data_IF_348582624914
#
_entry.id   IF_348582624914
#
_cell.length_a   1.000
_cell.length_b   1.000
_cell.length_c   1.000
_cell.angle_alpha   90.00
_cell.angle_beta   90.00
_cell.angle_gamma   90.00
#
_symmetry.space_group_name_H-M   'P 1'
#
loop_
_entity.id
_entity.type
_entity.pdbx_description
1 polymer ?
#
# COMPACT_ATOMS: atom_id res chain seq x y z
N UNK A 1 -46.72 20.14 -38.93
CA UNK A 1 -45.77 19.84 -39.90
C UNK A 1 -44.18 20.22 -39.36
N UNK A 2 -43.73 19.25 -38.58
CA UNK A 2 -43.49 18.20 -37.87
C UNK A 2 -43.39 17.93 -36.55
N UNK A 3 -43.75 16.74 -35.93
CA UNK A 3 -43.94 16.21 -34.50
C UNK A 3 -42.73 15.40 -34.52
N UNK A 4 -40.78 15.61 -34.08
CA UNK A 4 -39.87 14.81 -34.10
C UNK A 4 -39.91 13.94 -32.47
N UNK A 5 -40.69 12.99 -32.55
CA UNK A 5 -40.75 11.54 -31.54
C UNK A 5 -39.64 11.11 -31.87
N UNK A 6 -38.78 11.46 -31.44
CA UNK A 6 -37.38 10.35 -31.24
C UNK A 6 -37.47 9.08 -30.39
N UNK A 7 -38.05 8.14 -30.43
CA UNK A 7 -38.57 6.97 -29.65
C UNK A 7 -36.90 5.96 -29.26
N UNK A 8 -36.64 5.98 -28.20
CA UNK A 8 -35.98 4.58 -27.64
C UNK A 8 -34.29 5.03 -28.33
N UNK A 9 -33.86 5.34 -27.04
CA UNK A 9 -32.51 4.70 -26.95
C UNK A 9 -32.90 4.14 -25.20
N UNK A 10 -33.23 3.56 -25.30
CA UNK A 10 -33.20 2.30 -24.47
C UNK A 10 -31.71 1.58 -24.66
N UNK A 11 -30.79 2.27 -23.64
CA UNK A 11 -29.12 1.72 -23.46
C UNK A 11 -30.04 0.56 -22.35
N UNK A 12 -31.00 -0.66 -22.28
CA UNK A 12 -30.23 -1.72 -21.59
C UNK A 12 -29.53 -2.81 -21.40
N UNK A 13 -27.99 -2.32 -21.50
CA UNK A 13 -27.10 -2.82 -21.70
C UNK A 13 -26.52 -3.63 -20.16
N UNK A 14 -28.35 -3.99 -19.76
CA UNK A 14 -27.24 -4.48 -18.32
C UNK A 14 -26.89 -6.38 -18.39
N UNK A 15 -25.48 -5.76 -18.74
CA UNK A 15 -24.63 -6.94 -18.91
C UNK A 15 -24.32 -7.48 -17.17
N UNK A 16 -25.32 -7.88 -16.70
CA UNK A 16 -25.28 -9.29 -15.45
C UNK A 16 -24.14 -10.01 -15.76
N UNK A 17 -22.69 -9.65 -15.80
CA UNK A 17 -21.83 -10.46 -15.52
C UNK A 17 -21.32 -10.96 -13.97
N UNK A 18 -21.59 -11.82 -13.89
CA UNK A 18 -21.03 -12.74 -12.58
C UNK A 18 -20.32 -11.84 -11.41
N UNK A 19 -20.21 -10.41 -10.77
CA UNK A 19 -19.76 -10.13 -10.66
C UNK A 19 -18.64 -10.81 -9.47
N UNK A 20 -17.08 -10.94 -9.48
CA UNK A 20 -16.58 -11.77 -8.36
C UNK A 20 -16.04 -10.96 -7.25
N UNK A 21 -16.89 -10.73 -6.13
CA UNK A 21 -16.59 -10.04 -4.91
C UNK A 21 -14.98 -10.34 -4.02
N UNK A 22 -14.04 -9.30 -4.32
CA UNK A 22 -12.94 -9.63 -3.70
C UNK A 22 -12.66 -8.59 -2.35
N UNK A 23 -12.52 -9.81 -1.11
CA UNK A 23 -12.25 -9.40 -0.30
C UNK A 23 -10.98 -9.71 0.53
N UNK A 24 -10.16 -9.09 1.22
CA UNK A 24 -8.50 -9.23 1.75
C UNK A 24 -9.08 -9.13 3.53
N UNK A 25 -8.69 -10.22 4.38
CA UNK A 25 -8.40 -10.44 5.78
C UNK A 25 -7.20 -10.59 6.05
N UNK A 26 -6.78 -10.45 7.29
CA UNK A 26 -5.72 -10.93 8.11
C UNK A 26 -6.16 -12.86 8.67
N UNK A 27 -4.94 -12.88 8.90
CA UNK A 27 -4.71 -13.95 9.34
C UNK A 27 -5.40 -14.14 10.88
N UNK A 28 -6.27 -15.02 11.20
CA UNK A 28 -6.78 -15.12 12.66
C UNK A 28 -8.05 -14.16 13.26
N UNK A 29 -8.60 -13.69 12.02
CA UNK A 29 -9.27 -12.09 11.69
C UNK A 29 -10.60 -13.43 11.38
N UNK A 30 -11.65 -12.67 11.67
CA UNK A 30 -13.01 -12.96 10.96
C UNK A 30 -13.65 -12.24 9.39
N UNK A 31 -14.26 -13.07 8.24
CA UNK A 31 -14.64 -12.41 7.48
C UNK A 31 -16.01 -13.01 7.18
N UNK A 32 -17.12 -11.80 6.73
CA UNK A 32 -18.43 -11.97 6.41
C UNK A 32 -18.67 -12.12 5.05
N UNK A 33 -19.35 -12.60 4.34
CA UNK A 33 -19.33 -13.01 2.96
C UNK A 33 -21.19 -12.92 2.92
N UNK A 34 -21.66 -11.83 2.67
CA UNK A 34 -23.11 -11.95 2.45
C UNK A 34 -23.47 -11.94 0.94
N UNK A 35 -24.42 -12.71 0.19
CA UNK A 35 -25.27 -12.46 -0.55
C UNK A 35 -25.85 -11.52 -0.86
N UNK A 36 -26.22 -11.18 -2.29
CA UNK A 36 -26.69 -9.85 -2.52
C UNK A 36 -28.70 -10.39 -2.60
N UNK A 37 -29.26 -9.53 -1.18
CA UNK A 37 -30.47 -9.71 -0.94
C UNK A 37 -31.47 -10.61 -1.96
N UNK A 38 -31.47 -9.81 -3.02
CA UNK A 38 -31.93 -9.97 -4.41
C UNK A 38 -31.99 -11.05 -5.11
N UNK A 39 -30.72 -11.56 -5.32
CA UNK A 39 -30.36 -13.04 -5.67
C UNK A 39 -30.97 -14.36 -4.72
N UNK A 40 -31.18 -14.00 -3.12
CA UNK A 40 -31.48 -15.14 -2.41
C UNK A 40 -33.12 -14.98 -2.00
N UNK A 41 -33.97 -14.07 -2.39
CA UNK A 41 -34.94 -14.08 -2.76
C UNK A 41 -35.80 -14.78 -2.38
N UNK A 42 -36.84 -15.87 -1.95
CA UNK A 42 -37.68 -16.86 -1.68
C UNK A 42 -36.97 -17.66 -1.92
N UNK A 43 -35.35 -18.41 -1.56
CA UNK A 43 -34.57 -19.41 -1.82
C UNK A 43 -34.65 -20.01 0.00
N UNK A 44 -35.08 -20.79 -0.34
CA UNK A 44 -35.52 -21.68 1.06
C UNK A 44 -33.71 -22.87 1.60
N UNK A 45 -33.28 -22.92 0.47
CA UNK A 45 -31.50 -23.88 0.89
C UNK A 45 -30.84 -22.88 0.14
N UNK A 46 -30.00 -22.39 0.96
CA UNK A 46 -28.50 -21.78 0.10
C UNK A 46 -27.47 -22.44 0.84
N UNK A 47 -26.93 -22.67 -0.51
CA UNK A 47 -25.43 -23.92 -0.61
C UNK A 47 -23.82 -23.13 -0.56
N UNK A 48 -23.38 -23.13 0.50
CA UNK A 48 -21.61 -22.69 0.27
C UNK A 48 -21.03 -23.52 -0.26
N UNK A 49 -20.55 -23.18 -1.27
CA UNK A 49 -19.25 -23.98 -1.82
C UNK A 49 -17.90 -23.60 -1.96
N UNK A 50 -16.80 -23.97 -1.31
CA UNK A 50 -15.24 -23.64 -1.21
C UNK A 50 -14.44 -24.51 -3.08
N UNK A 51 -13.68 -23.05 -3.60
CA UNK A 51 -12.92 -23.78 -4.47
C UNK A 51 -13.49 -24.80 -5.55
N UNK A 52 -13.04 -26.00 -6.52
CA UNK A 52 -13.78 -26.68 -7.06
C UNK A 52 -15.12 -27.63 -6.63
N UNK A 53 -16.39 -26.54 -6.45
CA UNK A 53 -17.82 -27.00 -5.82
C UNK A 53 -18.21 -27.21 -4.62
N UNK A 54 -17.00 -27.87 -3.58
CA UNK A 54 -16.75 -28.56 -2.60
C UNK A 54 -17.74 -27.85 -1.61
N UNK A 55 -18.86 -28.26 -1.44
CA UNK A 55 -20.26 -28.39 -0.50
C UNK A 55 -19.64 -27.92 1.17
N UNK A 56 -18.99 -26.68 1.58
CA UNK A 56 -18.79 -26.51 2.97
C UNK A 56 -19.43 -26.23 3.93
N UNK A 57 -21.02 -25.53 3.65
CA UNK A 57 -22.00 -25.51 4.41
C UNK A 57 -23.34 -24.79 4.01
N UNK A 58 -24.29 -25.63 4.28
CA UNK A 58 -25.54 -25.12 3.98
C UNK A 58 -27.15 -24.92 5.20
N UNK A 59 -27.97 -24.27 4.83
CA UNK A 59 -28.89 -23.43 5.56
C UNK A 59 -30.21 -23.78 4.89
N UNK A 60 -30.83 -24.39 5.47
CA UNK A 60 -32.67 -24.58 5.20
C UNK A 60 -33.23 -23.59 6.07
N UNK A 61 -34.20 -22.40 5.56
CA UNK A 61 -34.44 -21.55 5.85
C UNK A 61 -35.96 -21.59 6.86
N UNK A 62 -36.46 -22.84 6.28
CA UNK A 62 -37.72 -22.67 6.15
C UNK A 62 -38.01 -23.42 8.18
N UNK A 63 -36.52 -24.23 8.22
CA UNK A 63 -36.33 -25.23 9.29
C UNK A 63 -35.59 -24.43 10.24
N UNK A 64 -34.51 -23.52 9.57
CA UNK A 64 -33.47 -22.96 10.69
C UNK A 64 -32.61 -24.15 10.33
N UNK A 65 -32.30 -25.35 9.85
CA UNK A 65 -31.68 -26.10 10.23
C UNK A 65 -30.36 -25.90 9.29
N UNK A 66 -28.76 -25.64 9.99
CA UNK A 66 -27.80 -25.32 9.52
C UNK A 66 -26.86 -26.55 9.42
N UNK A 67 -26.34 -27.25 8.30
CA UNK A 67 -25.05 -28.04 8.43
C UNK A 67 -23.79 -27.26 7.45
N UNK A 68 -22.49 -27.83 7.76
CA UNK A 68 -21.54 -28.23 8.27
C UNK A 68 -20.93 -28.88 7.57
N UNK A 69 -19.75 -29.12 6.09
CA UNK A 69 -19.58 -30.50 6.01
C UNK A 69 -17.64 -30.37 5.66
N UNK A 70 -17.46 -29.42 5.60
CA UNK A 70 -15.84 -29.24 5.54
C UNK A 70 -15.21 -29.35 6.48
N UNK A 71 -14.42 -30.66 7.12
CA UNK A 71 -13.95 -30.15 8.42
C UNK A 71 -12.60 -29.51 8.62
N UNK A 72 -11.98 -29.46 7.36
CA UNK A 72 -10.89 -27.74 7.29
C UNK A 72 -11.44 -26.11 8.48
N UNK A 73 -12.84 -26.65 8.03
CA UNK A 73 -13.79 -25.28 8.88
C UNK A 73 -14.43 -25.74 10.29
N UNK A 74 -14.02 -26.96 10.37
CA UNK A 74 -14.70 -27.26 12.20
C UNK A 74 -14.53 -26.24 12.84
N UNK A 75 -15.57 -26.00 13.30
CA UNK A 75 -15.94 -24.68 14.35
C UNK A 75 -15.71 -23.22 14.22
N UNK A 76 -15.22 -23.23 12.72
CA UNK A 76 -15.17 -21.91 12.18
C UNK A 76 -16.17 -21.28 11.07
N UNK A 77 -16.87 -22.19 10.79
CA UNK A 77 -18.07 -21.68 10.12
C UNK A 77 -19.25 -21.08 10.69
N UNK A 78 -20.04 -20.00 10.42
CA UNK A 78 -21.67 -19.87 10.97
C UNK A 78 -22.11 -19.72 9.68
N UNK A 79 -23.91 -19.73 9.88
CA UNK A 79 -24.83 -19.07 8.97
C UNK A 79 -25.34 -18.64 9.62
N UNK A 80 -25.70 -17.85 9.20
CA UNK A 80 -26.84 -16.80 9.48
C UNK A 80 -28.45 -16.81 9.13
N UNK A 81 -29.30 -16.57 9.56
CA UNK A 81 -30.79 -16.66 8.64
C UNK A 81 -31.16 -15.70 7.46
N UNK A 82 -29.79 -14.85 6.98
CA UNK A 82 -30.36 -14.36 5.71
C UNK A 82 -28.98 -15.38 4.91
N UNK A 83 -28.58 -15.62 5.35
CA UNK A 83 -27.57 -16.80 4.48
C UNK A 83 -26.14 -16.81 4.56
N UNK A 84 -25.67 -15.21 5.12
CA UNK A 84 -24.76 -15.11 4.98
C UNK A 84 -23.51 -15.52 6.00
N UNK A 85 -22.23 -16.08 5.12
CA UNK A 85 -21.31 -17.25 5.91
C UNK A 85 -20.22 -16.05 6.63
N UNK A 86 -19.99 -16.32 7.73
CA UNK A 86 -19.15 -15.96 8.84
C UNK A 86 -17.91 -16.97 8.65
N UNK A 87 -16.89 -16.83 8.37
CA UNK A 87 -15.37 -17.62 8.34
C UNK A 87 -14.62 -16.64 9.75
N UNK A 88 -14.59 -17.68 10.90
CA UNK A 88 -13.70 -17.42 12.04
C UNK A 88 -12.77 -17.80 12.05
N UNK A 89 -11.26 -16.99 12.82
CA UNK A 89 -9.82 -17.37 12.47
C UNK A 89 -9.74 -17.88 11.38
N UNK A 90 -9.58 -17.07 10.48
CA UNK A 90 -9.39 -17.22 9.05
C UNK A 90 -7.57 -18.21 8.66
N UNK A 91 -7.50 -18.69 8.14
CA UNK A 91 -6.27 -19.18 8.03
C UNK A 91 -5.86 -19.02 6.33
N UNK A 92 -4.40 -18.72 6.63
CA UNK A 92 -3.96 -18.48 4.87
C UNK A 92 -4.38 -19.57 3.64
N UNK A 93 -4.47 -21.03 4.41
CA UNK A 93 -5.35 -21.92 3.56
C UNK A 93 -6.66 -22.00 3.20
N UNK A 94 -7.35 -20.71 3.28
CA UNK A 94 -8.63 -20.57 3.36
C UNK A 94 -8.98 -19.42 2.25
N UNK A 95 -7.77 -18.96 1.51
CA UNK A 95 -7.97 -18.10 0.13
C UNK A 95 -8.32 -18.78 -0.77
N UNK A 96 -9.45 -18.13 -1.77
CA UNK A 96 -9.38 -19.09 -2.90
C UNK A 96 -11.34 -18.48 -2.49
N UNK A 97 -12.15 -18.94 -3.97
CA UNK A 97 -13.50 -18.74 -4.58
C UNK A 97 -14.44 -19.39 -3.34
N UNK A 98 -15.44 -18.92 -3.12
CA UNK A 98 -16.63 -18.94 -2.23
C UNK A 98 -17.46 -18.86 -3.45
N UNK A 99 -18.61 -19.63 -3.40
CA UNK A 99 -19.74 -19.82 -4.38
C UNK A 99 -20.71 -19.48 -3.64
N UNK A 100 -22.07 -19.00 -3.31
CA UNK A 100 -23.16 -19.42 -2.97
C UNK A 100 -24.26 -19.68 -4.24
N UNK A 101 -24.76 -21.20 -4.27
CA UNK A 101 -25.97 -21.87 -4.94
C UNK A 101 -26.98 -21.85 -3.91
N UNK A 102 -28.30 -21.87 -4.98
CA UNK A 102 -29.62 -21.60 -4.56
C UNK A 102 -30.56 -22.95 -5.48
N UNK A 103 -31.44 -23.63 -4.50
CA UNK A 103 -32.03 -25.04 -5.30
C UNK A 103 -33.15 -24.70 -6.35
N UNK A 104 -33.50 -23.11 -6.87
CA UNK A 104 -34.05 -22.62 -8.15
C UNK A 104 -32.69 -22.22 -9.38
N UNK A 105 -31.59 -21.98 -9.32
CA UNK A 105 -30.68 -21.95 -9.91
C UNK A 105 -29.76 -22.99 -10.50
N UNK A 106 -29.26 -23.26 -11.08
CA UNK A 106 -27.92 -24.43 -11.73
C UNK A 106 -26.94 -23.25 -11.67
N UNK A 107 -26.52 -22.05 -11.46
CA UNK A 107 -25.42 -21.59 -11.62
C UNK A 107 -25.12 -20.64 -10.22
N UNK A 108 -24.10 -20.52 -9.76
CA UNK A 108 -23.76 -19.75 -8.70
C UNK A 108 -24.46 -17.82 -8.84
N UNK A 109 -25.11 -17.92 -7.41
CA UNK A 109 -25.85 -16.78 -7.05
C UNK A 109 -24.58 -15.56 -7.05
N UNK A 110 -23.87 -15.39 -6.55
CA UNK A 110 -22.46 -14.81 -5.40
C UNK A 110 -21.47 -15.75 -5.57
N UNK A 111 -20.05 -15.01 -6.03
CA UNK A 111 -18.84 -15.56 -6.06
C UNK A 111 -18.42 -14.62 -5.09
N UNK A 112 -17.35 -14.99 -4.43
CA UNK A 112 -16.54 -14.67 -3.50
C UNK A 112 -14.86 -15.14 -3.68
N UNK A 113 -14.18 -13.86 -3.65
CA UNK A 113 -12.47 -14.47 -3.53
C UNK A 113 -11.83 -13.78 -2.82
N UNK A 114 -11.60 -14.82 -1.54
CA UNK A 114 -10.96 -14.15 -0.28
C UNK A 114 -9.53 -14.39 -0.49
N UNK A 115 -8.94 -13.39 -0.07
CA UNK A 115 -7.31 -13.59 0.15
C UNK A 115 -7.23 -13.34 1.29
N UNK A 116 -6.54 -14.30 2.41
CA UNK A 116 -5.56 -14.87 3.61
C UNK A 116 -4.52 -13.96 3.75
N UNK A 117 -4.05 -12.60 4.70
CA UNK A 117 -2.63 -12.30 4.33
C UNK A 117 -1.95 -12.78 6.03
N UNK A 118 -0.87 -13.12 5.93
CA UNK A 118 0.26 -13.42 7.07
C UNK A 118 0.17 -11.93 7.78
N UNK A 119 0.26 -11.96 9.06
CA UNK A 119 0.95 -10.95 9.58
C UNK A 119 2.55 -10.50 9.48
N UNK A 120 2.91 -9.95 9.19
CA UNK A 120 4.05 -8.88 8.41
C UNK A 120 5.21 -8.94 9.61
N UNK A 121 6.34 -9.37 9.65
CA UNK A 121 7.48 -8.78 10.48
C UNK A 121 8.24 -8.09 10.37
N UNK A 122 8.85 -7.12 11.52
CA UNK A 122 9.55 -6.12 11.19
C UNK A 122 10.63 -6.45 10.44
N UNK A 123 10.92 -5.79 8.89
CA UNK A 123 12.32 -6.12 8.20
C UNK A 123 13.21 -5.60 9.34
N UNK A 124 14.16 -6.74 8.94
CA UNK A 124 15.64 -6.45 9.48
C UNK A 124 16.85 -5.53 8.33
N UNK A 125 17.39 -4.68 9.27
CA UNK A 125 17.95 -3.61 7.88
C UNK A 125 19.54 -3.92 8.88
N UNK A 126 20.74 -4.72 7.94
CA UNK A 126 21.41 -4.67 7.91
C UNK A 126 23.02 -4.62 7.32
N UNK A 127 23.81 -3.81 8.46
CA UNK A 127 24.99 -3.37 7.27
C UNK A 127 26.03 -4.58 6.52
N UNK A 128 26.16 -4.11 5.31
CA UNK A 128 26.46 -5.22 4.57
C UNK A 128 28.19 -4.43 3.59
N UNK A 129 28.39 -3.31 4.19
CA UNK A 129 29.20 -2.19 3.58
C UNK A 129 31.02 -3.28 3.95
N UNK A 130 31.26 -3.28 2.65
CA UNK A 130 32.91 -3.64 2.79
C UNK A 130 33.85 -2.58 2.96
N UNK A 131 34.99 -3.33 4.08
CA UNK A 131 36.09 -3.01 5.11
C UNK A 131 37.24 -2.40 3.64
N UNK A 132 37.09 -1.24 3.15
CA UNK A 132 38.25 -0.52 2.57
C UNK A 132 38.00 0.48 2.17
N UNK A 133 39.19 1.27 2.34
CA UNK A 133 39.45 2.85 2.05
C UNK A 133 38.67 3.89 1.49
N UNK A 134 37.22 3.24 0.70
CA UNK A 134 36.19 3.70 0.23
C UNK A 134 34.77 3.17 0.62
N UNK A 135 34.71 3.32 1.91
CA UNK A 135 33.63 2.49 2.60
C UNK A 135 32.32 2.88 2.29
N UNK A 136 32.00 2.04 1.20
CA UNK A 136 30.71 2.36 0.35
C UNK A 136 29.67 1.50 1.28
N UNK A 137 28.49 2.77 1.54
CA UNK A 137 27.45 2.16 2.74
C UNK A 137 26.76 1.38 2.07
N UNK A 138 26.57 0.11 2.29
CA UNK A 138 25.42 -1.06 1.63
C UNK A 138 24.76 -1.13 2.94
N UNK A 139 23.28 -1.28 3.08
CA UNK A 139 22.97 -1.60 3.65
C UNK A 139 21.75 -2.89 3.11
N UNK A 140 21.58 -3.93 3.45
CA UNK A 140 20.29 -5.53 3.43
C UNK A 140 19.27 -5.04 4.37
N UNK A 141 18.10 -4.64 3.29
CA UNK A 141 16.78 -5.08 4.10
C UNK A 141 16.21 -6.35 3.90
N UNK A 142 16.10 -7.26 4.57
CA UNK A 142 15.59 -8.33 4.50
C UNK A 142 14.49 -8.63 5.76
N UNK A 143 13.64 -9.82 4.83
CA UNK A 143 12.74 -10.20 5.38
C UNK A 143 12.50 -12.00 5.58
N UNK A 144 11.98 -12.57 6.67
CA UNK A 144 11.85 -14.15 6.97
C UNK A 144 11.02 -14.92 6.80
N UNK A 145 10.09 -15.49 6.76
CA UNK A 145 8.70 -16.52 7.01
C UNK A 145 7.63 -16.04 6.08
N UNK A 146 7.96 -15.29 5.27
CA UNK A 146 6.93 -14.29 4.50
C UNK A 146 6.98 -14.40 2.95
N UNK A 147 5.76 -14.53 2.30
CA UNK A 147 5.61 -14.60 0.71
C UNK A 147 4.45 -13.77 0.02
N UNK A 148 4.34 -13.29 -1.16
CA UNK A 148 3.28 -12.72 -1.31
C UNK A 148 3.56 -11.08 -0.58
N UNK A 149 4.51 -11.01 -0.69
CA UNK A 149 4.79 -9.38 0.34
C UNK A 149 5.40 -8.72 -0.88
N UNK A 150 5.67 -6.95 -0.41
CA UNK A 150 6.20 -6.00 -1.17
C UNK A 150 7.83 -5.69 -0.19
N UNK A 151 9.02 -5.73 -0.27
CA UNK A 151 9.82 -5.07 0.03
C UNK A 151 10.18 -3.63 -0.72
N UNK A 152 10.26 -2.56 0.08
CA UNK A 152 10.59 -1.13 -0.34
C UNK A 152 11.36 -0.21 0.34
N UNK A 153 12.66 0.30 -0.37
CA UNK A 153 13.18 1.61 0.45
C UNK A 153 12.37 2.62 0.36
N UNK A 154 12.59 3.80 1.08
CA UNK A 154 12.50 4.85 0.76
C UNK A 154 13.26 6.10 1.98
N UNK A 155 13.29 7.29 1.55
CA UNK A 155 14.06 8.36 2.02
C UNK A 155 12.94 9.28 1.77
N UNK A 156 12.93 9.56 3.25
CA UNK A 156 11.70 10.46 4.15
C UNK A 156 10.28 9.67 3.18
N UNK A 157 9.57 10.27 2.22
CA UNK A 157 8.51 9.72 1.86
C UNK A 157 8.61 9.47 0.00
N UNK A 158 10.14 9.26 -0.17
CA UNK A 158 10.07 8.93 -1.75
C UNK A 158 10.66 7.55 -1.78
N UNK A 159 9.98 6.88 -2.64
CA UNK A 159 10.05 6.02 -2.83
C UNK A 159 11.18 5.33 -3.84
N UNK A 160 12.32 4.99 -3.04
CA UNK A 160 13.97 4.36 -4.12
C UNK A 160 13.41 3.08 -4.84
N UNK A 161 13.68 2.32 -3.96
CA UNK A 161 13.59 0.73 -4.62
C UNK A 161 12.51 0.11 -3.89
N UNK A 162 11.88 -1.10 -4.92
CA UNK A 162 11.15 -1.90 -4.87
C UNK A 162 10.96 -3.29 -4.85
N UNK A 163 10.75 -4.27 -4.49
CA UNK A 163 10.57 -5.42 -5.16
C UNK A 163 9.06 -6.43 -4.45
N UNK A 164 8.82 -7.34 -5.08
CA UNK A 164 8.44 -8.40 -4.94
C UNK A 164 8.82 -9.56 -4.28
N UNK A 165 8.67 -10.07 -2.67
CA UNK A 165 9.27 -11.24 -2.27
C UNK A 165 9.29 -12.23 -2.58
N UNK A 166 10.14 -12.75 -3.48
CA UNK A 166 9.59 -14.74 -4.01
C UNK A 166 10.90 -15.57 -3.06
N UNK A 167 10.38 -16.95 -3.27
CA UNK A 167 11.43 -17.80 -2.55
C UNK A 167 12.77 -17.71 -3.05
N UNK A 168 13.41 -17.00 -4.20
CA UNK A 168 14.83 -16.93 -4.13
C UNK A 168 15.17 -15.43 -3.90
N UNK A 169 14.35 -14.81 -3.72
CA UNK A 169 14.90 -13.07 -3.68
C UNK A 169 13.94 -12.41 -1.84
N UNK A 170 14.88 -12.53 -0.89
CA UNK A 170 13.98 -12.09 0.41
C UNK A 170 14.41 -10.66 0.78
N UNK A 171 15.64 -9.95 0.09
CA UNK A 171 16.28 -8.97 0.50
C UNK A 171 16.72 -7.95 -0.29
N UNK A 172 16.72 -6.73 -0.13
CA UNK A 172 16.91 -5.66 -1.06
C UNK A 172 17.89 -4.83 -0.39
N UNK A 173 19.22 -4.18 -1.38
CA UNK A 173 20.04 -3.84 -0.94
C UNK A 173 19.73 -1.99 -1.37
N UNK A 174 20.34 -1.82 -0.36
CA UNK A 174 20.36 0.00 -0.80
C UNK A 174 22.08 0.34 -0.78
N UNK A 175 22.61 0.98 -1.82
CA UNK A 175 23.72 1.68 -1.43
C UNK A 175 23.45 2.97 -1.80
N UNK A 176 24.30 3.84 -0.81
CA UNK A 176 24.12 4.73 -0.36
C UNK A 176 25.73 5.50 -0.30
N UNK A 177 26.08 6.69 -0.71
CA UNK A 177 27.54 7.60 -0.65
C UNK A 177 28.00 8.07 1.00
N UNK A 178 26.81 8.72 1.25
CA UNK A 178 27.01 9.28 2.65
C UNK A 178 25.35 9.04 2.94
N UNK A 179 24.89 9.32 4.37
CA UNK A 179 23.62 9.41 5.15
C UNK A 179 23.42 10.93 5.15
N UNK A 180 22.31 11.49 4.74
CA UNK A 180 21.73 13.14 4.49
C UNK A 180 20.39 13.26 5.44
N UNK A 181 19.41 12.00 4.75
CA UNK A 181 17.96 11.86 5.42
C UNK A 181 17.78 10.92 6.09
N UNK A 182 16.36 10.79 6.49
CA UNK A 182 15.60 9.32 7.24
C UNK A 182 15.26 8.52 6.46
N UNK A 183 15.60 7.40 6.28
CA UNK A 183 16.02 6.02 5.44
C UNK A 183 15.15 5.09 6.21
N UNK A 184 14.29 4.54 5.35
CA UNK A 184 13.48 3.63 6.22
C UNK A 184 13.04 2.34 4.78
N UNK A 185 13.09 0.89 5.79
CA UNK A 185 12.58 -0.23 4.98
C UNK A 185 11.05 -0.68 5.38
N UNK A 186 10.17 -0.91 4.49
CA UNK A 186 8.95 -1.15 4.52
C UNK A 186 8.59 -2.35 3.97
N UNK A 187 7.90 -3.52 4.59
CA UNK A 187 7.54 -4.60 4.22
C UNK A 187 5.74 -4.39 4.03
N UNK A 188 5.66 -4.42 2.86
CA UNK A 188 3.54 -4.75 3.28
C UNK A 188 2.50 -5.82 2.54
N UNK A 189 2.07 -5.71 2.65
CA UNK A 189 0.74 -6.53 1.56
C UNK A 189 -0.24 -5.56 2.04
N UNK A 190 -1.05 -6.19 0.57
CA UNK A 190 -2.44 -4.81 0.16
C UNK A 190 -2.91 -4.65 1.67
N UNK A 191 -3.17 -5.11 2.60
CA UNK A 191 -3.88 -4.39 3.73
C UNK A 191 -3.25 -4.22 5.04
N UNK A 192 -1.59 -4.01 5.08
CA UNK A 192 -1.17 -3.82 6.65
C UNK A 192 0.46 -3.28 5.72
N UNK A 193 1.15 -2.77 6.48
CA UNK A 193 2.47 -2.43 6.21
C UNK A 193 2.84 -2.62 7.87
N UNK A 194 4.32 -2.70 7.46
CA UNK A 194 5.95 -2.73 8.55
C UNK A 194 7.20 -2.04 8.42
N UNK A 195 7.43 -0.96 9.00
CA UNK A 195 8.57 -0.26 8.55
C UNK A 195 9.85 -0.43 9.97
N UNK A 196 11.16 -0.29 9.57
CA UNK A 196 12.37 -0.45 10.16
C UNK A 196 12.94 0.71 9.88
N UNK A 197 13.19 2.20 10.43
CA UNK A 197 14.25 2.81 10.33
C UNK A 197 15.36 2.48 10.39
N UNK A 198 16.16 3.09 9.31
CA UNK A 198 17.62 2.45 9.58
C UNK A 198 18.49 3.56 9.98
N UNK A 199 19.07 2.94 11.52
CA UNK A 199 19.74 3.99 12.32
C UNK A 199 21.22 4.57 11.73
N UNK A 200 21.11 5.63 11.98
CA UNK A 200 22.48 6.86 11.13
C UNK A 200 23.94 6.53 11.87
N UNK A 201 23.48 5.71 12.80
CA UNK A 201 25.29 5.13 13.55
C UNK A 201 26.20 4.70 12.90
N UNK A 202 25.89 4.11 11.88
CA UNK A 202 26.68 2.95 11.23
C UNK A 202 27.01 3.25 9.83
N UNK A 203 27.56 4.55 9.37
CA UNK A 203 27.91 5.36 8.50
C UNK A 203 28.58 6.50 8.53
N UNK A 204 29.12 7.21 7.76
CA UNK A 204 30.08 8.45 8.41
C UNK A 204 28.84 9.49 7.41
N UNK A 205 27.93 10.67 7.91
CA UNK A 205 27.48 11.54 7.64
C UNK A 205 27.64 12.34 6.51
N UNK A 206 27.37 12.89 5.38
CA UNK A 206 27.48 13.76 4.27
C UNK A 206 28.52 15.20 5.02
N UNK A 207 29.32 15.05 4.40
CA UNK A 207 30.37 16.59 4.19
C UNK A 207 29.53 17.67 3.47
N UNK A 208 28.92 18.72 4.57
CA UNK A 208 28.09 19.75 4.56
C UNK A 208 28.99 20.54 3.81
N UNK A 209 29.20 21.10 2.53
CA UNK A 209 29.71 21.65 1.94
C UNK A 209 28.97 22.85 2.15
N UNK A 210 29.05 23.74 2.96
CA UNK A 210 28.73 25.37 3.22
C UNK A 210 29.69 25.65 2.30
N UNK A 211 28.78 26.60 1.00
CA UNK A 211 30.05 27.45 0.38
C UNK A 211 30.09 28.48 0.95
N UNK A 212 30.72 28.55 1.66
CA UNK A 212 31.15 30.14 2.45
C UNK A 212 31.53 30.60 1.17
N UNK A 213 30.45 31.75 0.60
CA UNK A 213 30.97 32.56 -0.09
C UNK A 213 32.18 33.53 0.64
N UNK A 214 33.59 33.54 0.50
CA UNK A 214 34.38 34.31 0.56
C UNK A 214 34.34 35.43 -0.59
N UNK A 215 33.15 36.47 0.50
CA UNK A 215 32.94 38.15 -0.54
C UNK A 215 34.24 38.63 -0.03
N UNK A 216 35.24 38.38 -1.37
CA UNK A 216 37.11 39.32 -0.77
C UNK A 216 35.83 40.78 -1.27
N UNK A 217 36.09 41.75 -0.11
CA UNK A 217 35.96 43.15 -0.65
C UNK A 217 36.79 43.77 -1.92
N UNK A 218 37.14 44.40 -3.13
CA UNK A 218 37.99 44.78 -3.45
C UNK A 218 37.82 46.48 -2.94
N UNK A 219 39.21 46.57 -2.75
CA UNK A 219 39.39 48.18 -2.14
C UNK A 219 39.22 48.96 -3.10
N UNK A 220 38.66 49.73 -2.42
CA UNK A 220 38.15 51.26 -3.90
C UNK A 220 39.21 52.25 -3.80
N UNK A 221 39.84 52.21 -5.79
CA UNK A 221 40.72 52.81 -5.72
C UNK A 221 39.51 54.17 -6.18
N UNK A 222 40.56 55.32 -4.79
CA UNK A 222 40.06 56.61 -4.93
C UNK A 222 41.15 57.16 -5.69
N UNK A 223 40.48 58.06 -6.58
CA UNK A 223 41.66 58.90 -7.55
C UNK A 223 41.09 60.43 -7.04
N UNK A 224 41.38 61.34 -6.67
CA UNK A 224 41.28 62.50 -6.49
C UNK A 224 41.53 63.29 -7.45
N UNK A 225 40.31 63.94 -7.89
CA UNK A 225 39.86 65.23 -8.80
C UNK A 225 40.41 66.79 -7.73
N UNK A 226 41.83 67.00 -8.22
CA UNK A 226 41.45 68.51 -7.95
C UNK A 226 40.95 69.58 -8.85
N UNK A 227 39.91 69.75 -7.49
CA UNK A 227 38.94 71.24 -8.42
C UNK A 227 39.51 72.38 -6.95
N UNK A 228 39.83 73.57 -8.04
CA UNK A 228 40.17 74.65 -7.23
C UNK A 228 39.25 75.38 -6.87
N UNK A 229 38.67 75.78 -5.51
CA UNK A 229 37.57 76.37 -5.42
C UNK A 229 37.02 75.53 -3.88
N UNK A 230 37.48 75.40 -2.96
CA UNK A 230 36.61 75.10 -1.93
C UNK A 230 35.50 75.94 -1.40
N UNK A 231 34.18 75.51 -1.07
CA UNK A 231 33.07 76.24 -0.01
C UNK A 231 32.82 74.74 0.26
N UNK A 232 33.33 74.72 1.57
CA UNK A 232 32.54 73.59 2.73
C UNK A 232 31.22 73.75 2.85
N UNK A 233 30.73 72.16 2.76
CA UNK A 233 29.44 72.41 3.35
C UNK A 233 29.01 70.64 3.94
N UNK A 234 28.76 70.89 5.34
CA UNK A 234 28.67 69.24 6.02
C UNK A 234 27.92 68.56 4.96
N UNK A 235 28.26 67.06 4.72
CA UNK A 235 27.17 66.49 4.12
C UNK A 235 26.47 65.92 4.46
N UNK A 236 25.37 65.52 4.56
CA UNK A 236 24.49 65.19 4.82
C UNK A 236 24.05 64.23 3.70
N UNK A 237 23.99 62.59 3.78
CA UNK A 237 23.98 61.31 2.60
C UNK A 237 22.94 60.82 2.98
N UNK A 238 21.84 60.76 1.96
CA UNK A 238 21.08 60.16 1.60
C UNK A 238 20.89 58.97 1.11
N UNK A 239 21.16 57.24 1.26
CA UNK A 239 21.40 56.08 0.95
C UNK A 239 19.97 55.84 0.01
N UNK A 240 20.06 56.14 -1.57
CA UNK A 240 19.15 55.73 -2.14
C UNK A 240 19.06 54.16 -2.83
N UNK A 241 17.41 53.61 -2.35
CA UNK A 241 17.34 52.13 -2.60
C UNK A 241 17.14 52.01 -4.10
N UNK A 242 17.68 50.40 -4.70
CA UNK A 242 18.20 49.87 -5.40
C UNK A 242 17.10 49.03 -5.43
N UNK A 243 16.42 48.10 -6.20
CA UNK A 243 15.34 47.01 -6.36
C UNK A 243 16.18 46.41 -7.61
N UNK A 244 16.56 45.51 -7.27
CA UNK A 244 16.67 44.49 -8.39
C UNK A 244 17.08 42.92 -8.37
#
# INVERSE_FOLDING_TARGET
MLIFICLCSWSLTGVFGDEVKSLSVMEGDSVTLTPNDADIMGENLIMWTFGHNSLIAKINRKDSKRQFFDERFRDRLKLDQTGSLTITNTRITDSGLYQVLCTSKDTPVSIFNITVYAHLPVPVISNSSSSGPASKCVFLCSVVNVSDVTLSWYRGNSLLSSMSVSDLSRSLSLHLECLDDSYSCVVNNPISNQTQHLNTEYCEPCSVQTRDREITYTDPTFYKIHKSSATEQDNVVYAGVSRR
#
